data_IF_249099781089
#
_entry.id   IF_249099781089
#
_cell.length_a   1.000
_cell.length_b   1.000
_cell.length_c   1.000
_cell.angle_alpha   90.00
_cell.angle_beta   90.00
_cell.angle_gamma   90.00
#
_symmetry.space_group_name_H-M   'P 1'
#
loop_
_entity.id
_entity.type
_entity.pdbx_description
1 polymer ?
#
# COMPACT_ATOMS: atom_id res chain seq x y z
N UNK A 1 2.72 15.48 -11.05
CA UNK A 1 2.16 14.16 -11.82
C UNK A 1 2.33 13.04 -10.36
N UNK A 2 1.24 12.58 -10.49
CA UNK A 2 1.31 11.42 -9.70
C UNK A 2 1.90 10.22 -10.27
N UNK A 3 2.52 9.78 -8.91
CA UNK A 3 2.90 8.62 -9.46
C UNK A 3 3.55 7.79 -7.54
N UNK A 4 2.86 6.03 -7.86
CA UNK A 4 3.18 5.22 -6.72
C UNK A 4 4.15 4.41 -7.42
N UNK A 5 4.92 4.56 -5.99
CA UNK A 5 5.74 3.27 -5.94
C UNK A 5 5.29 2.42 -5.31
N UNK A 6 4.65 0.75 -5.17
CA UNK A 6 4.95 0.00 -4.24
C UNK A 6 6.17 -1.04 -4.16
N UNK A 7 6.38 -1.23 -2.91
CA UNK A 7 7.86 -1.94 -2.59
C UNK A 7 7.04 -2.99 -1.82
N UNK A 8 7.06 -4.35 -2.10
CA UNK A 8 7.19 -5.21 -1.28
C UNK A 8 7.49 -6.35 -1.00
N UNK A 9 7.32 -7.43 -0.25
CA UNK A 9 8.25 -8.59 0.14
C UNK A 9 8.18 -8.80 1.51
N UNK A 10 8.75 -10.01 1.87
CA UNK A 10 8.87 -10.08 3.33
C UNK A 10 10.39 -9.23 4.53
N UNK A 11 9.61 -9.70 5.49
CA UNK A 11 10.40 -9.11 6.66
C UNK A 11 11.48 -9.98 6.25
N UNK A 12 12.57 -8.98 6.72
CA UNK A 12 13.91 -9.92 6.96
C UNK A 12 14.79 -8.32 7.39
N UNK A 13 16.10 -9.14 7.86
CA UNK A 13 16.83 -8.45 8.56
C UNK A 13 17.79 -7.65 7.96
N UNK A 14 17.74 -6.27 8.27
CA UNK A 14 18.46 -4.89 7.13
C UNK A 14 16.99 -4.39 6.65
N UNK A 15 15.92 -4.98 6.29
CA UNK A 15 15.08 -4.44 5.90
C UNK A 15 14.80 -2.90 5.90
N UNK A 16 14.27 -3.38 7.46
CA UNK A 16 13.91 -1.98 8.19
C UNK A 16 14.69 -0.68 8.10
N UNK A 17 16.23 -1.03 8.05
CA UNK A 17 17.23 0.21 8.03
C UNK A 17 17.23 1.00 6.06
N UNK A 18 17.08 0.23 5.47
CA UNK A 18 16.64 0.19 3.81
C UNK A 18 15.93 0.90 3.54
N UNK A 19 14.17 0.49 4.80
CA UNK A 19 13.44 1.57 4.62
C UNK A 19 13.04 2.62 5.08
N UNK A 20 14.14 2.82 6.09
CA UNK A 20 14.41 3.91 6.83
C UNK A 20 14.79 5.09 6.21
N UNK A 21 15.72 4.40 4.95
CA UNK A 21 16.52 5.07 3.88
C UNK A 21 15.72 5.66 2.54
N UNK A 22 14.78 5.23 2.52
CA UNK A 22 14.02 5.34 1.64
C UNK A 22 12.80 5.66 1.65
N UNK A 23 11.67 5.81 2.63
CA UNK A 23 10.99 6.22 2.99
C UNK A 23 10.89 7.67 3.55
N UNK A 24 9.74 8.45 3.05
CA UNK A 24 9.68 9.97 3.75
C UNK A 24 7.80 10.07 4.12
N UNK A 25 8.06 10.31 5.56
CA UNK A 25 6.97 9.89 6.04
C UNK A 25 6.03 10.81 6.35
N UNK A 26 7.47 12.33 6.59
CA UNK A 26 6.94 14.01 6.26
C UNK A 26 5.89 14.41 5.14
N UNK A 27 6.57 13.42 3.75
CA UNK A 27 5.84 13.63 2.32
C UNK A 27 4.82 12.80 2.25
N UNK A 28 4.11 11.69 3.26
CA UNK A 28 3.21 10.97 2.98
C UNK A 28 3.86 9.54 2.19
N UNK A 29 4.58 9.39 2.44
CA UNK A 29 4.70 7.95 2.09
C UNK A 29 4.25 6.61 3.30
N UNK A 30 3.80 5.75 2.87
CA UNK A 30 3.07 5.15 3.31
C UNK A 30 3.33 3.11 3.89
N UNK A 31 3.81 3.02 4.84
CA UNK A 31 4.34 1.97 5.37
C UNK A 31 3.46 1.15 6.26
N UNK A 32 2.90 -0.60 5.23
CA UNK A 32 1.85 -1.16 5.97
C UNK A 32 2.67 -2.50 6.14
N UNK A 33 2.85 -2.87 7.56
CA UNK A 33 3.07 -3.93 8.11
C UNK A 33 1.90 -5.10 8.16
N UNK A 34 1.54 -6.11 7.43
CA UNK A 34 0.48 -6.92 7.29
C UNK A 34 0.38 -7.45 8.24
N UNK A 35 -0.53 -8.40 8.90
CA UNK A 35 -0.93 -9.34 9.91
C UNK A 35 -1.89 -10.51 9.29
N UNK A 36 -1.85 -11.88 10.39
CA UNK A 36 -2.47 -12.76 10.00
C UNK A 36 -4.02 -12.54 9.86
N UNK A 37 -4.70 -11.66 9.26
CA UNK A 37 -5.89 -11.77 9.38
C UNK A 37 -6.73 -11.78 7.99
N UNK A 38 -7.97 -11.58 8.13
CA UNK A 38 -9.05 -11.61 7.55
C UNK A 38 -9.04 -10.52 6.23
N UNK A 39 -9.47 -10.40 4.60
CA UNK A 39 -8.92 -9.56 3.47
C UNK A 39 -9.73 -8.43 4.17
N UNK A 40 -10.96 -8.16 4.64
CA UNK A 40 -11.67 -7.49 5.00
C UNK A 40 -10.85 -6.52 6.11
N UNK A 41 -10.48 -7.02 7.35
CA UNK A 41 -9.77 -6.77 8.36
C UNK A 41 -8.12 -6.24 7.66
N UNK A 42 -7.44 -6.49 7.03
CA UNK A 42 -6.03 -6.06 6.27
C UNK A 42 -6.80 -4.64 5.48
N UNK A 43 -7.76 -4.61 4.68
CA UNK A 43 -8.49 -3.27 4.19
C UNK A 43 -8.40 -2.64 4.91
N UNK A 44 -9.19 -2.30 6.24
CA UNK A 44 -9.43 -1.31 6.98
C UNK A 44 -8.25 -1.37 7.98
N UNK A 45 -7.22 -1.93 8.44
CA UNK A 45 -5.73 -1.63 8.78
C UNK A 45 -4.91 -0.79 7.74
N UNK A 46 -4.98 -0.71 6.80
CA UNK A 46 -4.39 -0.67 5.73
C UNK A 46 -5.03 1.02 5.43
N UNK A 47 -5.89 1.11 5.31
CA UNK A 47 -6.56 2.34 5.41
C UNK A 47 -6.87 3.26 6.82
N UNK A 48 -6.14 2.48 7.55
CA UNK A 48 -6.80 3.35 8.73
C UNK A 48 -4.81 4.14 8.96
N UNK A 49 -4.27 3.09 7.99
CA UNK A 49 -2.61 3.39 8.11
C UNK A 49 -2.77 4.82 6.96
N UNK A 50 -2.90 4.57 6.42
CA UNK A 50 -3.40 6.05 4.97
C UNK A 50 -3.88 6.89 5.95
N UNK A 51 -4.80 6.88 6.53
CA UNK A 51 -5.63 8.16 6.88
C UNK A 51 -4.87 9.06 7.53
N UNK A 52 -3.74 8.41 7.93
CA UNK A 52 -2.08 9.46 8.89
C UNK A 52 -1.89 10.21 7.51
N UNK A 53 -2.07 9.86 6.34
CA UNK A 53 -1.42 11.28 5.51
C UNK A 53 -2.54 11.39 4.77
N UNK A 54 -3.98 11.10 4.87
CA UNK A 54 -4.85 11.45 3.87
C UNK A 54 -5.90 11.44 4.70
N UNK A 55 -6.56 12.83 5.31
CA UNK A 55 -7.87 12.96 6.17
C UNK A 55 -8.58 12.08 5.49
N UNK A 56 -9.48 11.03 6.55
CA UNK A 56 -11.14 10.54 6.60
C UNK A 56 -11.00 9.64 5.32
N UNK A 57 -9.44 8.74 5.14
CA UNK A 57 -9.58 8.11 4.25
C UNK A 57 -10.16 6.54 4.83
N UNK A 58 -9.95 6.46 5.72
CA UNK A 58 -10.35 5.08 6.98
C UNK A 58 -12.08 5.57 7.44
N UNK A 59 -12.61 6.69 6.82
CA UNK A 59 -13.95 6.84 7.23
C UNK A 59 -15.15 6.10 6.14
N UNK A 60 -14.32 5.83 5.30
CA UNK A 60 -15.41 4.37 4.53
C UNK A 60 -14.88 3.50 4.27
N UNK A 61 -15.96 2.37 3.76
CA UNK A 61 -15.29 0.90 3.44
C UNK A 61 -15.23 0.55 2.19
N UNK A 62 -13.92 0.23 2.34
CA UNK A 62 -13.66 -0.13 0.76
C UNK A 62 -13.68 -1.59 0.32
N UNK A 63 -14.87 -2.02 -0.59
CA UNK A 63 -14.91 -3.43 -0.94
C UNK A 63 -14.22 -4.32 -1.54
N UNK A 64 -12.80 -3.37 -1.94
CA UNK A 64 -11.65 -4.64 -2.89
C UNK A 64 -10.66 -3.77 -2.61
N UNK A 65 -9.06 -4.68 -2.75
CA UNK A 65 -7.96 -3.98 -2.93
C UNK A 65 -7.57 -2.72 -3.64
N UNK A 66 -8.81 -2.88 -5.49
CA UNK A 66 -8.90 -2.52 -6.41
C UNK A 66 -8.93 -1.13 -6.21
N UNK A 67 -10.22 -0.65 -5.43
CA UNK A 67 -11.02 0.26 -4.98
C UNK A 67 -10.19 1.21 -3.99
N UNK A 68 -9.32 0.47 -2.97
CA UNK A 68 -8.79 1.02 -2.35
C UNK A 68 -7.55 1.94 -2.88
N UNK A 69 -7.17 1.37 -3.65
CA UNK A 69 -5.97 1.64 -4.02
C UNK A 69 -5.84 2.80 -5.33
N UNK A 70 -7.54 2.63 -6.05
CA UNK A 70 -8.02 3.56 -6.89
C UNK A 70 -8.01 4.92 -6.37
N UNK A 71 -8.58 4.48 -4.91
CA UNK A 71 -8.82 6.13 -4.37
C UNK A 71 -7.74 6.79 -3.66
N UNK A 72 -6.53 5.81 -3.12
CA UNK A 72 -5.54 6.32 -2.34
C UNK A 72 -4.84 7.26 -3.80
N UNK A 73 -5.01 6.76 -4.94
CA UNK A 73 -4.21 6.78 -6.27
C UNK A 73 -4.90 8.36 -6.45
N UNK A 74 -5.89 8.52 -6.52
CA UNK A 74 -6.64 10.17 -6.85
C UNK A 74 -6.17 11.10 -5.91
N UNK A 75 -5.84 10.42 -4.59
CA UNK A 75 -6.58 11.44 -3.55
C UNK A 75 -4.89 12.16 -2.95
N UNK A 76 -4.24 11.26 -4.05
CA UNK A 76 -2.84 11.63 -3.55
C UNK A 76 -2.08 12.36 -4.64
N UNK A 77 -1.68 14.18 -4.52
CA UNK A 77 -1.20 14.79 -5.36
C UNK A 77 0.15 15.04 -5.78
N UNK A 78 0.93 13.64 -5.29
CA UNK A 78 2.32 13.81 -5.61
C UNK A 78 2.95 11.94 -5.86
N UNK A 79 3.94 12.25 -5.66
CA UNK A 79 4.74 10.89 -6.05
C UNK A 79 4.91 10.46 -4.38
N UNK A 80 4.38 9.37 -4.05
CA UNK A 80 4.57 8.75 -2.52
C UNK A 80 5.08 7.19 -3.00
N UNK A 81 5.81 6.72 -2.06
CA UNK A 81 6.37 5.20 -1.73
C UNK A 81 5.03 4.68 -1.17
N UNK A 82 5.07 3.25 -1.12
CA UNK A 82 3.57 2.18 -0.54
C UNK A 82 4.64 1.57 -0.30
N UNK A 83 5.19 0.81 1.00
CA UNK A 83 5.57 -0.61 1.21
C UNK A 83 4.69 -1.23 2.11
N UNK A 84 4.87 -2.44 1.35
CA UNK A 84 3.31 -3.97 1.63
C UNK A 84 4.77 -4.30 2.78
N UNK A 85 4.81 -4.45 3.86
CA UNK A 85 5.67 -5.46 4.50
C UNK A 85 4.90 -6.70 4.40
N UNK A 86 5.65 -7.91 4.92
CA UNK A 86 4.80 -9.32 4.93
C UNK A 86 4.14 -9.78 4.21
N UNK A 87 4.07 -9.08 2.45
CA UNK A 87 3.68 -9.51 1.55
C UNK A 87 2.65 -11.05 1.78
N UNK A 88 3.21 -11.53 1.69
CA UNK A 88 2.92 -12.90 2.17
C UNK A 88 1.42 -13.22 2.79
N UNK A 89 1.35 -12.50 3.75
CA UNK A 89 0.32 -12.14 4.71
C UNK A 89 -0.67 -11.77 3.81
N UNK A 90 -0.58 -10.93 3.12
CA UNK A 90 -2.01 -10.30 1.79
C UNK A 90 -2.28 -11.10 1.03
N UNK A 91 -1.30 -11.97 0.71
CA UNK A 91 -1.82 -12.48 -0.85
C UNK A 91 -2.48 -13.60 -0.28
N UNK A 92 -2.11 -14.15 1.32
CA UNK A 92 -2.64 -15.55 1.69
C UNK A 92 -4.31 -15.05 1.59
N UNK A 93 -4.90 -14.06 2.47
CA UNK A 93 -5.64 -13.43 3.03
C UNK A 93 -6.85 -12.77 1.30
N UNK A 94 -5.23 -12.52 0.59
CA UNK A 94 -6.46 -11.74 -0.92
C UNK A 94 -5.42 -12.49 -2.23
N UNK A 95 -5.81 -13.58 -2.58
CA UNK A 95 -5.13 -14.08 -3.53
C UNK A 95 -4.58 -13.18 -4.90
N UNK A 96 -6.01 -12.48 -5.28
CA UNK A 96 -6.00 -11.34 -6.56
C UNK A 96 -4.92 -10.47 -6.09
N UNK A 97 -4.72 -10.47 -4.92
CA UNK A 97 -3.77 -9.17 -5.01
C UNK A 97 -2.54 -8.71 -6.04
N UNK A 98 -1.85 -9.56 -6.30
CA UNK A 98 -0.88 -9.54 -7.23
C UNK A 98 -1.03 -9.20 -8.37
N UNK A 99 -2.33 -9.90 -8.80
CA UNK A 99 -2.89 -9.26 -10.27
C UNK A 99 -3.69 -7.77 -10.14
N UNK A 100 -4.32 -8.03 -9.41
CA UNK A 100 -4.75 -6.11 -9.01
C UNK A 100 -3.32 -5.60 -9.26
N UNK A 101 -2.33 -5.75 -8.53
CA UNK A 101 -1.02 -4.25 -8.58
C UNK A 101 -0.67 -4.60 -9.87
N UNK A 102 -0.65 -5.35 -10.52
CA UNK A 102 -0.41 -5.95 -11.85
C UNK A 102 -0.73 -5.01 -13.56
N UNK A 103 -2.31 -5.22 -12.82
CA UNK A 103 -3.07 -4.55 -13.56
C UNK A 103 -3.04 -3.04 -13.78
N UNK A 104 -2.95 -2.31 -12.29
CA UNK A 104 -2.60 -1.14 -11.84
C UNK A 104 -1.35 -0.42 -12.39
N UNK A 105 -0.40 -1.26 -12.58
CA UNK A 105 0.85 -0.77 -12.93
C UNK A 105 1.08 -0.72 -14.42
N UNK A 106 -0.16 -0.78 -14.85
CA UNK A 106 0.16 -0.91 -16.46
C UNK A 106 -0.98 0.70 -17.27
N UNK A 107 -1.49 0.95 -15.94
CA UNK A 107 -2.32 2.50 -15.92
C UNK A 107 -1.47 3.86 -15.52
N UNK A 108 -0.12 3.51 -15.50
CA UNK A 108 0.68 4.93 -16.13
C UNK A 108 1.10 5.48 -14.61
N UNK A 109 0.16 5.10 -13.51
CA UNK A 109 0.35 5.99 -12.47
C UNK A 109 0.85 5.18 -10.92
N UNK A 110 1.08 3.95 -11.10
CA UNK A 110 1.57 2.99 -10.25
C UNK A 110 2.88 2.60 -10.95
N UNK A 111 3.99 2.40 -10.07
CA UNK A 111 4.98 1.65 -10.39
C UNK A 111 5.39 0.34 -9.13
N UNK A 112 5.86 -0.48 -9.63
CA UNK A 112 5.96 -1.60 -8.79
C UNK A 112 7.41 -1.74 -8.74
N UNK A 113 7.80 -1.86 -7.27
CA UNK A 113 9.44 -2.63 -7.17
C UNK A 113 9.66 -3.51 -5.64
N UNK A 114 10.44 -4.26 -6.04
CA UNK A 114 10.51 -5.39 -4.94
C UNK A 114 11.51 -5.46 -3.61
#
# INVERSE_FOLDING_TARGET
KRQFIVIYGRRRVGKSTLIKKIMDFAKGDIYFLADQTAESNQRQLFAGVIANSVDGFDQVSYPSWEVLLRSLNRQVGKRITVCLDEFPYLVKSSPSLPSVLQKLLNEKNLEFDR
#
